data_IF_192247405167
#
_entry.id   IF_192247405167
#
_cell.length_a   1.000
_cell.length_b   1.000
_cell.length_c   1.000
_cell.angle_alpha   90.00
_cell.angle_beta   90.00
_cell.angle_gamma   90.00
#
_symmetry.space_group_name_H-M   'P 1'
#
loop_
_entity.id
_entity.type
_entity.pdbx_description
1 polymer ?
#
# COMPACT_ATOMS: atom_id res chain seq x y z
N UNK A 1 7.72 -20.13 -12.17
CA UNK A 1 6.70 -18.65 -12.60
C UNK A 1 5.15 -18.99 -13.45
N UNK A 2 4.85 -17.79 -13.96
CA UNK A 2 3.27 -17.72 -14.68
C UNK A 2 3.98 -16.83 -16.04
N UNK A 3 3.33 -17.47 -16.93
CA UNK A 3 3.36 -16.37 -18.43
C UNK A 3 2.62 -15.55 -18.32
N UNK A 4 2.81 -14.11 -18.24
CA UNK A 4 2.44 -13.02 -18.18
C UNK A 4 1.07 -13.25 -19.30
N UNK A 5 1.39 -13.57 -20.24
CA UNK A 5 0.61 -13.71 -21.62
C UNK A 5 -0.90 -14.34 -21.74
N UNK A 6 -0.54 -15.98 -21.41
CA UNK A 6 -1.61 -17.07 -21.35
C UNK A 6 -1.31 -17.72 -19.86
N UNK A 7 -0.78 -17.46 -19.01
CA UNK A 7 -1.19 -17.59 -17.72
C UNK A 7 -0.35 -19.03 -17.41
N UNK A 8 -0.04 -19.37 -18.42
CA UNK A 8 0.58 -21.32 -18.52
C UNK A 8 2.11 -21.32 -17.22
N UNK A 9 2.13 -22.03 -16.29
CA UNK A 9 3.15 -22.12 -15.86
C UNK A 9 4.24 -22.31 -16.57
N UNK A 10 5.56 -21.62 -16.18
CA UNK A 10 6.75 -22.50 -17.03
C UNK A 10 7.71 -21.85 -16.21
N UNK A 11 9.26 -22.23 -16.25
CA UNK A 11 10.06 -21.64 -15.41
C UNK A 11 10.53 -20.84 -16.36
N UNK A 12 11.38 -19.88 -14.57
CA UNK A 12 11.51 -18.33 -15.20
C UNK A 12 13.01 -18.56 -16.08
N UNK A 13 12.75 -17.71 -16.89
CA UNK A 13 13.93 -17.64 -18.16
C UNK A 13 14.19 -18.06 -19.27
N UNK A 14 13.08 -19.33 -19.16
CA UNK A 14 12.58 -20.07 -20.51
C UNK A 14 11.32 -19.78 -21.81
N UNK A 15 11.20 -20.55 -22.76
CA UNK A 15 10.33 -20.27 -23.39
C UNK A 15 8.76 -20.53 -22.86
N UNK A 16 7.53 -19.91 -22.90
CA UNK A 16 6.48 -20.40 -22.65
C UNK A 16 6.02 -21.34 -23.91
N UNK A 17 5.57 -22.68 -23.46
CA UNK A 17 5.56 -23.83 -24.22
C UNK A 17 4.26 -23.44 -24.91
N UNK A 18 3.19 -22.49 -24.14
CA UNK A 18 2.11 -22.00 -25.27
C UNK A 18 2.04 -21.10 -26.11
N UNK A 19 2.50 -19.94 -26.04
CA UNK A 19 3.01 -18.35 -26.37
C UNK A 19 4.19 -18.70 -27.15
N UNK A 20 5.41 -18.86 -26.60
CA UNK A 20 6.29 -18.80 -27.38
C UNK A 20 6.98 -17.29 -26.32
N UNK A 21 6.43 -16.94 -25.74
CA UNK A 21 7.09 -16.09 -24.94
C UNK A 21 8.43 -16.17 -23.85
N UNK A 22 9.00 -15.52 -23.58
CA UNK A 22 10.01 -15.70 -22.38
C UNK A 22 8.93 -15.10 -20.85
N UNK A 23 9.56 -16.60 -20.38
CA UNK A 23 8.77 -15.60 -18.72
C UNK A 23 9.64 -15.28 -18.14
N UNK A 24 9.36 -13.97 -17.36
CA UNK A 24 10.03 -13.38 -16.85
C UNK A 24 11.30 -14.32 -15.45
N UNK A 25 12.44 -14.49 -15.41
CA UNK A 25 13.09 -14.96 -14.30
C UNK A 25 12.80 -14.57 -12.91
N UNK A 26 12.44 -12.94 -12.69
CA UNK A 26 11.94 -12.52 -11.16
C UNK A 26 11.02 -11.28 -12.09
N UNK A 27 10.28 -11.25 -10.87
CA UNK A 27 8.68 -10.41 -11.22
C UNK A 27 9.24 -9.81 -9.84
N UNK A 28 9.05 -8.11 -10.22
CA UNK A 28 8.66 -7.16 -9.04
C UNK A 28 7.66 -6.47 -9.20
N UNK A 29 7.02 -6.40 -7.48
CA UNK A 29 5.59 -5.35 -7.54
C UNK A 29 6.12 -4.53 -6.61
N UNK A 30 5.96 -3.36 -7.77
CA UNK A 30 6.56 -2.16 -6.45
C UNK A 30 4.94 -1.46 -5.68
N UNK A 31 5.29 -0.15 -4.98
CA UNK A 31 4.18 0.24 -3.79
C UNK A 31 3.33 1.11 -4.86
N UNK A 32 2.00 0.89 -4.12
CA UNK A 32 0.88 1.03 -5.02
C UNK A 32 0.56 2.81 -4.80
N UNK A 33 1.40 3.04 -3.59
CA UNK A 33 1.50 4.54 -2.86
C UNK A 33 1.01 5.44 -3.47
N UNK A 34 2.02 5.40 -4.99
CA UNK A 34 2.64 6.80 -5.36
C UNK A 34 1.26 7.78 -6.19
N UNK A 35 0.58 6.60 -6.57
CA UNK A 35 -0.70 7.54 -6.98
C UNK A 35 -1.58 8.37 -6.26
N UNK A 36 -2.08 7.63 -5.30
CA UNK A 36 -3.46 8.31 -4.10
C UNK A 36 -2.30 9.48 -3.84
N UNK A 37 -1.10 9.59 -3.01
CA UNK A 37 -0.29 10.58 -2.45
C UNK A 37 -0.10 11.54 -3.11
N UNK A 38 -0.56 11.38 -4.77
CA UNK A 38 -0.01 12.59 -5.31
C UNK A 38 -1.38 13.29 -5.43
N UNK A 39 -2.15 12.58 -5.43
CA UNK A 39 -4.10 13.13 -5.61
C UNK A 39 -4.02 13.52 -4.56
N UNK A 40 -3.71 13.57 -3.34
CA UNK A 40 -4.32 13.78 -2.04
C UNK A 40 -2.88 15.18 -1.64
N UNK A 41 -1.88 15.42 -2.06
CA UNK A 41 -0.92 16.35 -2.03
C UNK A 41 -1.71 17.67 -3.31
N UNK A 42 -2.34 17.05 -4.14
CA UNK A 42 -2.62 18.48 -5.41
C UNK A 42 -4.22 18.78 -4.52
N UNK A 43 -5.24 17.87 -4.52
CA UNK A 43 -6.56 18.27 -3.51
C UNK A 43 -6.01 19.02 -2.43
N UNK A 44 -5.20 18.73 -1.43
CA UNK A 44 -4.95 19.78 -0.13
C UNK A 44 -4.45 21.20 -0.48
N UNK A 45 -3.40 21.12 -1.59
CA UNK A 45 -3.07 22.60 -2.55
C UNK A 45 -4.51 23.41 -3.24
N UNK A 46 -5.14 22.35 -3.94
CA UNK A 46 -6.15 23.20 -4.52
C UNK A 46 -7.25 23.90 -3.44
N UNK A 47 -7.49 22.65 -2.23
CA UNK A 47 -8.24 23.32 -1.24
C UNK A 47 -7.53 24.50 -0.28
N UNK A 48 -6.04 24.95 0.02
CA UNK A 48 -5.76 26.00 -0.12
C UNK A 48 -5.57 26.85 -1.06
N UNK A 49 -5.36 26.82 -2.26
CA UNK A 49 -5.33 27.73 -2.87
C UNK A 49 -7.22 28.66 -3.26
N UNK A 50 -7.89 27.70 -3.04
CA UNK A 50 -9.37 27.95 -2.94
C UNK A 50 -9.85 28.79 -1.86
N UNK A 51 -9.04 28.28 -0.40
CA UNK A 51 -9.73 29.17 0.21
C UNK A 51 -9.18 30.40 0.49
N UNK A 52 -8.20 30.29 -0.15
CA UNK A 52 -6.80 31.57 -0.15
C UNK A 52 -7.75 32.80 -1.26
N UNK A 53 -8.26 32.34 -2.49
CA UNK A 53 -8.77 32.86 -3.23
C UNK A 53 -10.21 33.44 -2.53
N UNK A 54 -11.43 32.95 -2.09
CA UNK A 54 -12.30 32.77 -1.33
C UNK A 54 -12.74 34.21 -0.27
N UNK A 55 -11.10 34.29 0.66
CA UNK A 55 -11.45 35.28 1.64
C UNK A 55 -10.53 35.98 1.08
N UNK A 56 -9.67 36.22 -0.15
CA UNK A 56 -8.79 37.74 -0.96
C UNK A 56 -10.37 38.51 -2.07
N UNK A 57 -11.01 37.55 -1.95
CA UNK A 57 -12.38 38.46 -2.75
C UNK A 57 -12.98 39.51 -2.70
N UNK A 58 -13.32 39.32 -1.08
CA UNK A 58 -14.29 40.29 -0.48
C UNK A 58 -12.92 41.46 0.40
N UNK A 59 -11.65 41.18 0.55
CA UNK A 59 -10.80 42.47 1.23
C UNK A 59 -9.58 42.13 0.65
N UNK A 60 -8.83 41.83 -0.68
CA UNK A 60 -7.78 41.87 -0.98
C UNK A 60 -6.68 40.93 -0.46
N UNK A 61 -5.69 40.18 -1.39
CA UNK A 61 -5.03 39.57 -0.38
C UNK A 61 -3.96 40.25 0.51
N UNK A 62 -3.33 41.06 0.32
CA UNK A 62 -2.38 41.67 1.69
C UNK A 62 -3.35 41.62 2.58
N UNK A 63 -4.26 42.53 3.05
CA UNK A 63 -5.44 42.74 4.45
C UNK A 63 -5.39 41.26 4.57
N UNK A 64 -6.15 40.52 3.87
CA UNK A 64 -6.14 39.07 4.10
C UNK A 64 -4.86 38.15 5.17
N UNK A 65 -3.75 38.38 4.71
CA UNK A 65 -2.68 37.41 4.95
C UNK A 65 -2.70 38.75 6.46
N UNK A 66 -2.13 39.99 6.37
CA UNK A 66 -2.02 40.73 7.55
C UNK A 66 -3.02 40.42 8.71
N UNK A 67 -4.52 40.14 8.31
CA UNK A 67 -5.06 39.95 8.94
C UNK A 67 -5.22 38.27 10.11
N UNK A 68 -5.27 37.38 9.14
CA UNK A 68 -4.60 36.46 9.68
C UNK A 68 -3.37 35.98 10.16
N UNK A 69 -2.13 37.10 9.86
CA UNK A 69 -0.88 36.59 10.96
C UNK A 69 -1.26 37.84 12.24
N UNK A 70 -2.10 38.68 12.08
CA UNK A 70 -2.10 39.01 13.88
C UNK A 70 -3.22 38.38 14.79
N UNK A 71 -3.99 37.84 13.75
CA UNK A 71 -5.13 37.07 14.88
C UNK A 71 -4.22 35.61 15.26
N UNK A 72 -3.26 35.47 15.06
CA UNK A 72 -2.92 33.59 14.82
C UNK A 72 -3.51 32.85 14.42
N UNK A 73 -4.99 32.74 13.70
CA UNK A 73 -5.60 31.97 13.16
C UNK A 73 -4.31 31.49 11.79
N UNK A 74 -3.54 32.30 11.65
CA UNK A 74 -2.97 31.78 10.71
C UNK A 74 -2.08 30.64 10.71
N UNK A 75 -1.76 30.32 11.94
CA UNK A 75 -1.30 29.07 12.43
C UNK A 75 -1.88 28.01 12.32
N UNK A 76 -3.53 27.90 12.50
CA UNK A 76 -4.04 27.03 12.70
C UNK A 76 -4.34 26.61 11.17
N UNK A 77 -4.23 27.74 9.99
CA UNK A 77 -4.37 27.59 9.10
C UNK A 77 -3.42 26.52 8.38
N UNK A 78 -2.16 26.85 8.55
CA UNK A 78 -1.21 26.23 8.37
C UNK A 78 -0.77 24.76 8.48
N UNK A 79 -1.45 24.63 10.42
CA UNK A 79 -1.74 23.18 10.50
C UNK A 79 -2.60 22.29 9.82
N UNK A 80 -3.71 22.93 9.81
CA UNK A 80 -4.55 22.66 9.01
C UNK A 80 -4.45 21.80 7.69
N UNK A 81 -3.36 22.52 6.84
CA UNK A 81 -3.38 22.34 5.06
C UNK A 81 -2.07 21.75 5.19
N UNK A 82 -1.23 22.16 5.82
CA UNK A 82 0.44 21.43 5.82
C UNK A 82 0.50 20.09 6.52
N UNK A 83 -0.13 20.08 7.51
CA UNK A 83 -0.14 18.51 8.58
C UNK A 83 -0.59 17.43 7.39
N UNK A 84 -1.83 17.20 6.50
CA UNK A 84 -2.03 16.63 5.54
C UNK A 84 -0.39 16.22 4.47
N UNK A 85 -0.11 17.33 4.03
CA UNK A 85 0.87 17.37 3.02
C UNK A 85 1.83 16.62 4.14
N UNK A 86 2.38 16.90 4.74
CA UNK A 86 3.35 16.64 5.90
C UNK A 86 3.36 15.21 6.44
N UNK A 87 2.28 14.48 6.46
CA UNK A 87 1.50 13.04 6.49
C UNK A 87 1.67 12.56 5.37
N UNK A 88 1.39 12.98 4.09
CA UNK A 88 1.40 12.46 2.83
C UNK A 88 2.59 12.03 2.61
N UNK A 89 3.85 13.39 2.69
CA UNK A 89 4.99 12.87 2.21
C UNK A 89 5.82 11.77 3.05
N UNK A 90 5.53 11.90 4.12
CA UNK A 90 5.83 10.89 4.91
C UNK A 90 5.41 9.09 5.07
N UNK A 91 4.27 9.24 4.38
CA UNK A 91 4.03 7.80 4.39
C UNK A 91 3.83 7.38 2.57
N UNK A 92 4.03 8.73 1.70
CA UNK A 92 4.69 8.62 0.39
C UNK A 92 6.36 7.62 0.42
N UNK A 93 7.28 8.68 1.04
CA UNK A 93 8.54 8.00 1.31
C UNK A 93 8.26 6.66 1.61
N UNK A 94 7.44 6.00 2.90
CA UNK A 94 8.04 4.66 3.59
C UNK A 94 7.10 3.89 2.36
N UNK A 95 6.42 4.33 1.35
CA UNK A 95 5.55 3.21 0.19
C UNK A 95 6.37 3.14 -0.67
N UNK A 96 7.37 4.16 -1.08
CA UNK A 96 8.04 4.14 -2.30
C UNK A 96 9.25 2.87 -1.85
N UNK A 97 9.70 2.49 -1.12
CA UNK A 97 10.63 1.73 -0.41
C UNK A 97 9.98 0.34 -0.36
N UNK A 98 8.38 0.31 -0.43
CA UNK A 98 7.96 -1.63 -0.96
C UNK A 98 8.43 -1.92 -2.02
N UNK A 99 8.90 -3.02 -1.96
CA UNK A 99 9.07 -3.75 -3.27
C UNK A 99 8.64 -5.30 -2.61
N UNK A 100 7.84 -6.07 -3.91
CA UNK A 100 7.91 -7.55 -3.98
C UNK A 100 8.20 -8.05 -4.80
N UNK A 101 9.25 -8.87 -4.57
CA UNK A 101 10.36 -9.70 -5.81
C UNK A 101 9.71 -11.49 -5.80
N UNK A 102 9.13 -11.73 -6.46
CA UNK A 102 8.70 -13.09 -6.88
C UNK A 102 10.04 -13.79 -7.90
N UNK A 103 10.61 -15.02 -7.57
CA UNK A 103 11.24 -15.84 -8.14
C UNK A 103 10.80 -17.09 -8.28
N UNK A 104 11.59 -18.60 -8.91
CA UNK A 104 11.33 -19.73 -9.01
C UNK A 104 11.42 -20.38 -7.23
N UNK A 105 12.50 -19.32 -6.97
CA UNK A 105 12.94 -20.01 -5.69
C UNK A 105 12.39 -19.48 -4.44
N UNK A 106 12.16 -18.39 -4.38
CA UNK A 106 11.77 -17.20 -3.30
C UNK A 106 10.95 -16.40 -3.42
N UNK A 107 10.02 -15.96 -2.31
CA UNK A 107 9.66 -14.37 -2.36
C UNK A 107 10.41 -13.56 -1.64
N UNK A 108 10.81 -12.16 -2.16
CA UNK A 108 11.75 -11.25 -0.84
C UNK A 108 10.38 -9.72 -1.06
N UNK A 109 9.98 -9.38 0.09
CA UNK A 109 9.59 -8.15 0.20
C UNK A 109 10.77 -7.13 0.80
N UNK A 110 11.33 -6.08 0.38
CA UNK A 110 11.57 -5.16 0.88
C UNK A 110 11.06 -4.05 1.72
N UNK A 111 11.27 -3.41 2.48
CA UNK A 111 10.41 -2.39 2.93
C UNK A 111 11.06 -1.46 4.00
N UNK A 112 10.28 -0.20 4.11
CA UNK A 112 11.29 0.57 5.25
C UNK A 112 11.62 -0.15 6.17
N UNK A 113 10.91 -1.07 6.62
CA UNK A 113 11.45 -1.85 8.05
C UNK A 113 12.03 -3.21 7.91
N UNK A 114 12.52 -3.45 6.97
CA UNK A 114 13.55 -4.67 6.63
C UNK A 114 12.66 -5.21 5.58
N UNK A 115 14.28 -5.88 5.39
CA UNK A 115 13.70 -7.28 4.03
C UNK A 115 13.73 -8.04 4.54
N UNK A 116 12.67 -9.22 3.93
CA UNK A 116 12.02 -10.25 4.58
C UNK A 116 12.52 -10.86 3.22
N UNK A 117 13.09 -11.99 3.20
CA UNK A 117 13.59 -13.40 2.39
C UNK A 117 12.53 -14.42 2.72
N UNK A 118 11.53 -15.74 2.00
CA UNK A 118 11.48 -16.47 2.12
C UNK A 118 11.31 -17.16 1.04
N UNK A 119 12.24 -18.55 1.05
CA UNK A 119 12.37 -19.92 0.26
C UNK A 119 10.83 -20.59 0.12
N UNK A 120 10.56 -20.72 -1.29
CA UNK A 120 9.26 -21.21 -1.03
C UNK A 120 8.96 -22.41 -0.46
N UNK A 121 10.22 -22.78 -0.18
CA UNK A 121 10.13 -24.26 0.46
C UNK A 121 9.55 -24.38 2.00
N UNK A 122 9.69 -23.08 2.54
CA UNK A 122 9.77 -22.76 3.81
C UNK A 122 8.97 -22.30 4.30
N UNK A 123 7.81 -22.09 3.62
CA UNK A 123 5.87 -21.49 3.39
C UNK A 123 5.65 -22.95 4.35
N UNK A 124 4.75 -22.45 5.05
CA UNK A 124 3.84 -23.56 5.05
C UNK A 124 2.66 -23.27 4.65
N UNK A 125 1.75 -22.51 5.17
CA UNK A 125 0.81 -22.12 4.61
C UNK A 125 0.27 -20.26 4.09
N UNK A 126 -0.36 -20.17 3.30
CA UNK A 126 -1.24 -18.99 2.44
C UNK A 126 -2.57 -18.62 3.14
N UNK A 127 -2.30 -17.37 4.24
CA UNK A 127 -3.54 -17.25 4.75
C UNK A 127 -4.17 -15.65 4.58
N UNK A 128 -5.81 -15.67 4.15
CA UNK A 128 -6.33 -14.52 3.77
C UNK A 128 -7.06 -14.42 5.56
N UNK A 129 -6.63 -13.11 5.89
CA UNK A 129 -6.83 -12.68 7.16
C UNK A 129 -7.64 -11.44 6.84
N UNK A 130 -9.32 -11.28 7.38
CA UNK A 130 -9.64 -10.23 7.97
C UNK A 130 -9.13 -9.55 8.97
N UNK A 131 -8.13 -8.36 8.21
CA UNK A 131 -7.62 -7.22 8.94
C UNK A 131 -8.89 -6.53 10.26
N UNK A 132 -8.41 -7.22 11.12
CA UNK A 132 -9.56 -6.89 12.66
C UNK A 132 -8.52 -5.76 12.55
N UNK A 133 -8.99 -4.50 12.48
CA UNK A 133 -8.82 -2.77 12.45
C UNK A 133 -7.40 -2.25 13.57
N UNK A 134 -7.82 -3.18 14.15
CA UNK A 134 -6.63 -2.81 15.87
C UNK A 134 -5.24 -3.65 15.62
N UNK A 135 -5.00 -3.72 14.47
CA UNK A 135 -3.30 -4.28 14.63
C UNK A 135 -2.26 -3.10 13.47
N UNK A 136 -2.91 -2.77 12.41
CA UNK A 136 -2.73 -2.06 11.68
C UNK A 136 -2.20 -0.93 11.82
N UNK A 137 -1.03 -0.01 11.22
CA UNK A 137 -0.54 1.19 11.43
C UNK A 137 -2.11 2.17 10.57
N UNK A 138 -1.98 1.65 9.65
CA UNK A 138 -3.38 1.90 8.73
C UNK A 138 -4.95 1.86 9.32
N UNK A 139 -5.29 0.60 9.90
CA UNK A 139 -6.25 0.32 10.70
C UNK A 139 -6.59 1.28 11.32
N UNK A 140 -5.76 2.42 12.43
CA UNK A 140 -5.91 3.35 13.15
C UNK A 140 -6.91 4.32 12.53
N UNK A 141 -5.94 5.05 10.98
CA UNK A 141 -6.59 5.85 10.06
C UNK A 141 -7.87 5.33 9.61
N UNK A 142 -7.49 4.21 9.24
CA UNK A 142 -9.09 3.71 8.80
C UNK A 142 -10.04 3.78 9.53
N UNK A 143 -10.13 3.49 11.16
CA UNK A 143 -11.13 3.39 12.20
C UNK A 143 -11.51 5.26 12.61
N UNK A 144 -10.59 6.27 12.38
CA UNK A 144 -10.92 7.27 11.83
C UNK A 144 -11.77 8.01 10.74
N UNK A 145 -11.41 7.38 9.75
CA UNK A 145 -12.42 7.46 8.31
C UNK A 145 -13.84 6.77 8.40
N UNK A 146 -13.67 5.59 8.92
CA UNK A 146 -15.05 4.88 9.66
C UNK A 146 -16.27 5.97 10.22
N UNK A 147 -15.63 6.73 11.54
CA UNK A 147 -16.28 7.23 12.03
C UNK A 147 -16.76 8.31 11.86
N UNK A 148 -15.85 8.61 10.59
CA UNK A 148 -16.31 10.50 9.92
C UNK A 148 -17.74 9.68 9.13
N UNK A 149 -17.28 8.74 8.65
CA UNK A 149 -18.26 8.67 7.36
C UNK A 149 -19.25 7.60 7.64
N UNK A 150 -19.84 7.39 8.81
CA UNK A 150 -20.75 6.22 9.42
C UNK A 150 -20.57 5.36 8.59
N UNK A 151 -20.05 4.44 8.32
CA UNK A 151 -19.72 3.16 7.92
C UNK A 151 -20.55 3.24 6.47
N UNK A 152 -20.61 3.40 6.18
CA UNK A 152 -21.81 3.86 4.39
C UNK A 152 -20.48 3.51 3.38
N UNK A 153 -19.34 4.15 3.60
CA UNK A 153 -18.19 3.93 2.24
C UNK A 153 -17.09 2.69 2.78
N UNK A 154 -17.45 1.79 3.87
CA UNK A 154 -16.29 1.59 4.29
C UNK A 154 -16.45 -0.12 4.14
N UNK A 155 -17.96 -0.87 3.85
CA UNK A 155 -18.24 -2.08 4.15
C UNK A 155 -17.21 -2.52 2.77
N UNK A 156 -17.14 -2.35 1.97
CA UNK A 156 -16.59 -2.80 0.48
C UNK A 156 -14.55 -2.79 0.53
N UNK A 157 -14.42 -2.01 1.73
CA UNK A 157 -13.02 -2.11 1.76
C UNK A 157 -12.74 -2.44 2.75
N UNK A 158 -13.34 -3.29 3.52
CA UNK A 158 -12.65 -3.90 4.72
C UNK A 158 -10.76 -4.95 3.72
N UNK A 159 -9.95 -4.06 4.65
CA UNK A 159 -8.73 -4.88 4.51
C UNK A 159 -8.57 -5.71 4.47
N UNK A 160 -8.42 -6.75 3.65
CA UNK A 160 -7.79 -8.15 3.29
C UNK A 160 -6.47 -8.22 3.43
N UNK A 161 -5.73 -8.62 4.49
CA UNK A 161 -4.38 -8.94 4.33
C UNK A 161 -3.96 -10.36 3.84
N UNK A 162 -3.21 -10.65 2.97
CA UNK A 162 -2.70 -11.68 2.80
C UNK A 162 -1.57 -12.40 3.47
N UNK A 163 -1.16 -13.64 4.24
CA UNK A 163 0.09 -14.30 5.08
C UNK A 163 0.75 -15.12 4.87
N UNK A 164 2.06 -15.21 4.31
CA UNK A 164 2.63 -16.08 4.08
C UNK A 164 3.42 -16.64 5.05
N UNK A 165 2.83 -17.52 6.13
CA UNK A 165 3.35 -18.55 7.34
C UNK A 165 4.15 -19.31 6.63
N UNK A 166 5.45 -19.02 7.57
CA UNK A 166 6.67 -20.42 7.22
C UNK A 166 6.82 -21.31 8.57
N UNK A 167 7.26 -22.32 8.11
CA UNK A 167 7.54 -23.57 9.30
C UNK A 167 8.42 -22.76 10.44
N UNK A 168 7.89 -23.22 11.63
CA UNK A 168 8.76 -22.18 12.56
C UNK A 168 10.61 -22.70 12.70
N UNK A 169 11.30 -21.88 12.71
CA UNK A 169 13.10 -22.20 12.74
C UNK A 169 13.32 -23.13 14.27
N UNK A 170 14.85 -23.65 14.25
CA UNK A 170 14.98 -23.80 15.61
C UNK A 170 14.66 -22.72 16.40
N UNK A 171 14.82 -21.57 16.28
CA UNK A 171 14.09 -20.66 17.02
C UNK A 171 12.91 -20.60 17.83
N UNK A 172 11.82 -21.50 16.88
CA UNK A 172 10.70 -21.47 17.84
C UNK A 172 9.84 -20.60 17.15
N UNK A 173 10.22 -19.31 16.60
CA UNK A 173 9.25 -18.44 15.60
C UNK A 173 9.00 -18.85 14.51
N UNK A 174 7.52 -18.31 14.20
CA UNK A 174 7.38 -18.70 12.78
C UNK A 174 7.52 -17.27 12.27
N UNK A 175 8.38 -16.90 11.11
CA UNK A 175 8.32 -15.45 10.33
C UNK A 175 7.04 -15.99 9.05
N UNK A 176 6.05 -14.78 9.34
CA UNK A 176 4.86 -14.47 8.85
C UNK A 176 5.21 -13.06 7.81
N UNK A 177 4.91 -13.03 6.28
CA UNK A 177 5.35 -12.23 5.75
C UNK A 177 3.92 -11.55 5.41
N UNK A 178 3.42 -10.21 5.58
CA UNK A 178 2.21 -10.17 5.77
C UNK A 178 2.20 -9.13 4.15
N UNK A 179 1.33 -9.30 2.85
CA UNK A 179 0.78 -8.97 1.59
C UNK A 179 -0.22 -7.98 1.99
N UNK A 180 -0.01 -6.46 2.75
CA UNK A 180 -1.59 -5.51 2.74
C UNK A 180 -2.17 -4.85 0.81
N UNK A 181 -3.12 -5.37 0.50
CA UNK A 181 -4.11 -4.79 -0.54
C UNK A 181 -3.59 -3.14 -0.15
N UNK A 182 -3.48 -2.49 -1.13
CA UNK A 182 -2.79 -1.36 -1.84
C UNK A 182 -1.50 -0.84 -1.03
N UNK A 183 -1.03 -1.52 -0.93
CA UNK A 183 0.62 -1.46 -0.54
C UNK A 183 1.74 -1.72 -1.94
N UNK A 184 1.14 -2.94 -2.86
CA UNK A 184 1.26 -4.03 -3.51
C UNK A 184 0.77 -3.13 -5.00
N UNK A 185 1.28 -2.71 -6.10
CA UNK A 185 0.76 -2.29 -7.74
C UNK A 185 0.70 -4.25 -8.03
N UNK A 186 -0.26 -4.35 -8.37
CA UNK A 186 -1.07 -5.87 -9.35
C UNK A 186 -1.41 -6.67 -8.42
N UNK A 187 -1.52 -6.59 -7.35
CA UNK A 187 -1.73 -7.41 -6.33
C UNK A 187 -2.75 -8.59 -6.64
N UNK A 188 -3.69 -8.58 -7.28
CA UNK A 188 -4.18 -9.80 -8.76
C UNK A 188 -3.23 -10.69 -8.90
N UNK A 189 -2.51 -10.21 -9.57
CA UNK A 189 -1.48 -11.11 -10.67
C UNK A 189 -0.30 -11.86 -9.67
N UNK A 190 -0.02 -10.82 -8.64
CA UNK A 190 1.12 -11.06 -7.15
C UNK A 190 -0.03 -12.74 -6.57
N UNK A 191 -0.84 -12.80 -6.47
CA UNK A 191 -1.64 -13.64 -5.68
C UNK A 191 -2.32 -15.00 -6.45
N UNK A 192 -2.47 -14.85 -7.80
CA UNK A 192 -2.07 -15.91 -8.78
C UNK A 192 -1.17 -16.20 -8.73
N UNK A 193 0.35 -15.37 -8.72
CA UNK A 193 1.64 -16.37 -8.97
C UNK A 193 2.42 -16.99 -7.38
N UNK A 194 1.24 -16.83 -6.42
CA UNK A 194 1.41 -17.60 -4.96
C UNK A 194 0.58 -18.65 -4.79
N UNK A 195 -0.73 -18.37 -5.69
CA UNK A 195 -1.61 -19.46 -5.58
C UNK A 195 -1.41 -20.71 -6.81
N UNK A 196 -0.36 -20.36 -7.52
CA UNK A 196 -0.28 -21.91 -8.38
C UNK A 196 0.96 -22.38 -7.74
N UNK A 197 1.94 -21.78 -6.56
CA UNK A 197 2.76 -22.59 -6.04
C UNK A 197 2.27 -22.85 -4.62
N UNK A 198 1.26 -22.45 -3.89
CA UNK A 198 0.87 -22.75 -2.34
C UNK A 198 -0.68 -23.32 -2.64
N UNK A 199 -1.36 -22.97 -3.49
CA UNK A 199 -3.05 -23.15 -3.57
C UNK A 199 -3.49 -22.07 -3.22
N UNK A 200 -4.92 -22.46 -3.32
CA UNK A 200 -6.02 -21.34 -3.01
C UNK A 200 -5.23 -21.00 -1.21
N UNK A 201 -6.06 -19.71 -0.89
CA UNK A 201 -5.88 -18.79 0.21
C UNK A 201 -6.63 -19.67 1.02
N UNK A 202 -6.19 -20.06 2.76
CA UNK A 202 -7.00 -20.85 3.72
C UNK A 202 -7.84 -19.64 4.47
N UNK A 203 -9.15 -19.42 4.48
CA UNK A 203 -10.13 -18.50 5.01
C UNK A 203 -9.90 -18.94 6.51
N UNK A 204 -9.42 -18.16 7.17
CA UNK A 204 -8.96 -18.34 9.15
C UNK A 204 -10.82 -17.76 9.55
#
# INVERSE_FOLDING_TARGET
>A
MLCPDCRCPAPGGSLCPRCGRQVPERESFGGQGRHYLGVLFFFSLALMLLFILITSLGRGLEETVVKLARTGWIWLFLALFLLPIVVGLYYWSMLREEEVTVTDEYIARRSHWGDEHLPWASVQAFRRNLILFRQTRLGRIAWLSRVLTKGKLVADLLPVSYELVCKPEASGVSSIMCLEPGSIDDLPWLLQLIEERLGPPIED
#
